data_IF_525569744451
#
_entry.id   IF_525569744451
#
_cell.length_a   1.000
_cell.length_b   1.000
_cell.length_c   1.000
_cell.angle_alpha   90.00
_cell.angle_beta   90.00
_cell.angle_gamma   90.00
#
_symmetry.space_group_name_H-M   'P 1'
#
loop_
_entity.id
_entity.type
_entity.pdbx_description
1 polymer ?
#
# COMPACT_ATOMS: atom_id res chain seq x y z
N UNK A 1 4.68 -25.26 -24.15
CA UNK A 1 5.70 -25.43 -23.63
C UNK A 1 5.49 -24.68 -22.37
N UNK A 2 4.92 -24.02 -22.20
CA UNK A 2 4.62 -23.67 -20.75
C UNK A 2 4.09 -24.67 -19.30
N UNK A 3 3.43 -25.24 -19.84
CA UNK A 3 3.31 -25.99 -19.10
C UNK A 3 4.01 -27.91 -19.07
N UNK A 4 5.54 -27.30 -19.20
CA UNK A 4 6.77 -28.44 -19.28
C UNK A 4 7.34 -27.62 -18.04
N UNK A 5 7.22 -26.43 -17.89
CA UNK A 5 8.13 -25.48 -17.13
C UNK A 5 7.62 -25.89 -15.42
N UNK A 6 8.87 -26.07 -14.57
CA UNK A 6 8.71 -26.20 -12.91
C UNK A 6 7.53 -25.21 -12.84
N UNK A 7 7.11 -24.98 -12.25
CA UNK A 7 6.01 -24.06 -11.14
C UNK A 7 6.84 -22.63 -10.84
N UNK A 8 8.08 -22.55 -10.02
CA UNK A 8 8.63 -21.79 -9.67
C UNK A 8 9.37 -21.11 -11.18
N UNK A 9 9.91 -21.38 -11.85
CA UNK A 9 10.08 -20.77 -13.27
C UNK A 9 9.15 -20.17 -14.02
N UNK A 10 7.93 -20.49 -13.75
CA UNK A 10 6.65 -20.09 -14.47
C UNK A 10 5.97 -18.78 -13.79
N UNK A 11 6.05 -18.83 -12.73
CA UNK A 11 6.35 -17.43 -11.70
C UNK A 11 6.98 -16.45 -11.98
N UNK A 12 8.28 -16.46 -12.30
CA UNK A 12 9.67 -15.44 -12.55
C UNK A 12 9.30 -15.04 -14.27
N UNK A 13 8.62 -16.08 -14.83
CA UNK A 13 8.50 -16.03 -16.24
C UNK A 13 7.21 -14.73 -15.97
N UNK A 14 6.28 -15.28 -15.88
CA UNK A 14 4.93 -14.55 -15.73
C UNK A 14 5.40 -12.98 -14.75
N UNK A 15 5.92 -12.76 -13.48
CA UNK A 15 6.48 -11.85 -13.44
C UNK A 15 7.08 -10.75 -14.32
N UNK A 16 8.52 -11.31 -15.09
CA UNK A 16 9.19 -11.16 -16.09
C UNK A 16 7.96 -10.31 -17.19
N UNK A 17 6.93 -10.85 -17.81
CA UNK A 17 6.68 -10.68 -19.12
C UNK A 17 5.61 -10.05 -18.78
N UNK A 18 4.47 -10.02 -17.64
CA UNK A 18 4.02 -8.69 -16.97
C UNK A 18 4.64 -7.89 -16.92
N UNK A 19 5.12 -7.27 -16.27
CA UNK A 19 6.12 -6.25 -16.21
C UNK A 19 6.66 -5.28 -17.48
N UNK A 20 7.26 -6.29 -18.17
CA UNK A 20 7.71 -6.10 -19.35
C UNK A 20 6.15 -5.43 -20.70
N UNK A 21 5.04 -6.05 -20.38
CA UNK A 21 3.95 -5.46 -20.83
C UNK A 21 3.58 -3.68 -20.24
N UNK A 22 3.66 -3.57 -19.44
CA UNK A 22 3.94 -2.40 -19.20
C UNK A 22 4.55 -1.20 -20.30
N UNK A 23 5.54 -1.79 -20.63
CA UNK A 23 6.21 -0.89 -21.60
C UNK A 23 6.41 -1.46 -22.67
N UNK A 24 5.28 -2.54 -23.02
CA UNK A 24 5.67 -3.34 -24.68
C UNK A 24 4.21 -3.27 -24.59
N UNK A 25 3.30 -1.93 -24.62
CA UNK A 25 1.92 -1.88 -25.00
C UNK A 25 1.54 -0.41 -25.99
N UNK A 26 0.61 -0.61 -26.86
CA UNK A 26 -0.12 0.72 -27.50
C UNK A 26 -0.25 1.30 -26.23
N UNK A 27 -0.69 1.50 -25.30
CA UNK A 27 -0.97 2.12 -24.47
C UNK A 27 0.45 3.29 -23.90
N UNK A 28 1.75 2.58 -23.97
CA UNK A 28 3.21 3.00 -23.84
C UNK A 28 3.39 4.34 -24.83
N UNK A 29 4.20 5.58 -24.00
CA UNK A 29 4.14 6.52 -24.99
C UNK A 29 5.79 7.59 -24.82
N UNK A 30 6.01 8.25 -24.75
CA UNK A 30 7.68 8.79 -24.77
C UNK A 30 7.55 9.39 -23.00
N UNK A 31 8.87 9.51 -22.63
CA UNK A 31 9.48 10.32 -21.59
C UNK A 31 9.49 11.80 -21.69
N UNK A 32 9.19 12.78 -21.52
CA UNK A 32 9.81 14.36 -21.94
C UNK A 32 8.66 14.39 -22.84
N UNK A 33 7.80 14.54 -23.61
CA UNK A 33 6.77 15.27 -24.38
C UNK A 33 7.12 16.65 -24.96
N UNK A 34 7.33 17.53 -23.41
CA UNK A 34 8.08 18.39 -23.95
C UNK A 34 9.14 19.18 -24.02
N UNK A 35 9.81 18.27 -24.38
CA UNK A 35 11.41 18.17 -24.72
C UNK A 35 11.45 18.52 -26.04
N UNK A 36 12.92 18.62 -26.87
CA UNK A 36 12.85 18.46 -28.29
C UNK A 36 13.21 17.01 -29.06
N UNK A 37 13.76 16.33 -28.13
CA UNK A 37 13.97 14.80 -28.00
C UNK A 37 13.14 14.03 -27.10
N UNK A 38 11.62 13.42 -27.45
CA UNK A 38 11.27 12.38 -26.49
C UNK A 38 12.67 11.08 -25.94
N UNK A 39 12.38 11.36 -24.58
CA UNK A 39 12.99 10.46 -24.00
C UNK A 39 12.54 8.80 -24.13
N UNK A 40 13.45 7.92 -23.62
CA UNK A 40 12.83 6.46 -23.52
C UNK A 40 11.21 6.02 -23.45
N UNK A 41 11.35 4.95 -23.58
CA UNK A 41 9.61 4.67 -23.00
C UNK A 41 9.23 4.93 -22.27
N UNK A 42 7.98 5.64 -21.85
CA UNK A 42 7.28 5.50 -20.96
C UNK A 42 6.21 4.53 -20.51
N UNK A 43 6.15 3.78 -19.29
CA UNK A 43 5.74 3.04 -18.87
C UNK A 43 4.04 3.50 -18.43
N UNK A 44 2.91 2.49 -19.32
CA UNK A 44 1.59 3.04 -19.10
C UNK A 44 0.84 3.13 -18.13
N UNK A 45 1.03 3.09 -16.68
CA UNK A 45 0.77 3.50 -15.71
C UNK A 45 1.55 4.93 -14.84
N UNK A 46 2.21 5.58 -15.49
CA UNK A 46 3.20 6.31 -15.22
C UNK A 46 2.14 7.63 -14.44
N UNK A 47 0.93 7.38 -14.85
CA UNK A 47 -0.07 8.80 -14.02
C UNK A 47 -1.26 7.53 -13.55
N UNK A 48 -0.83 6.94 -12.97
CA UNK A 48 -1.87 5.96 -12.57
C UNK A 48 -3.41 5.74 -13.39
N UNK A 49 -3.20 5.44 -14.25
CA UNK A 49 -5.13 5.73 -15.42
C UNK A 49 -4.16 4.80 -16.78
N UNK A 50 -5.01 4.78 -17.43
CA UNK A 50 -5.49 4.08 -18.54
C UNK A 50 -5.33 5.30 -19.64
N UNK A 51 -4.20 6.21 -20.45
CA UNK A 51 -3.89 7.09 -20.86
C UNK A 51 -3.76 6.22 -22.34
N UNK A 52 -4.33 7.07 -23.19
CA UNK A 52 -4.63 6.51 -24.61
C UNK A 52 -3.80 7.49 -25.12
N UNK A 53 -2.70 7.08 -25.65
CA UNK A 53 -1.75 8.31 -26.13
C UNK A 53 -2.14 8.22 -28.03
N UNK A 54 -2.02 9.73 -28.55
CA UNK A 54 -1.99 9.66 -29.75
C UNK A 54 -1.16 8.84 -30.71
N UNK A 55 -0.11 8.91 -30.31
CA UNK A 55 1.28 8.00 -30.98
C UNK A 55 1.30 7.05 -30.24
N UNK A 56 1.13 5.73 -30.20
CA UNK A 56 1.15 4.28 -29.53
C UNK A 56 2.67 4.11 -30.17
N UNK A 57 3.76 3.55 -28.65
CA UNK A 57 4.43 3.36 -29.26
C UNK A 57 5.13 1.79 -28.55
N UNK A 58 6.14 0.95 -29.31
CA UNK A 58 6.37 -0.61 -28.66
C UNK A 58 8.13 0.17 -28.79
N UNK A 59 8.58 -0.58 -26.96
CA UNK A 59 9.65 -1.39 -27.76
C UNK A 59 10.19 -2.42 -28.20
N UNK A 60 11.08 -2.74 -28.39
CA UNK A 60 11.74 -4.15 -28.74
C UNK A 60 12.66 -4.64 -27.50
N UNK A 61 11.59 -5.77 -27.18
CA UNK A 61 11.80 -6.70 -25.72
C UNK A 61 13.43 -7.12 -25.63
N UNK A 62 13.27 -7.92 -26.95
CA UNK A 62 15.24 -8.36 -26.62
C UNK A 62 16.17 -7.53 -27.20
N UNK A 63 16.01 -6.77 -27.54
CA UNK A 63 16.74 -5.06 -27.89
C UNK A 63 18.51 -5.47 -26.64
N UNK A 64 19.33 -5.30 -27.23
CA UNK A 64 20.65 -5.91 -26.10
C UNK A 64 21.50 -4.12 -25.40
N UNK A 65 21.03 -3.28 -25.79
CA UNK A 65 21.75 -2.25 -24.98
C UNK A 65 20.84 -1.70 -23.89
N UNK A 66 20.85 -1.00 -23.30
CA UNK A 66 20.39 -0.68 -21.88
C UNK A 66 19.46 0.16 -22.29
N UNK A 67 18.31 0.03 -22.60
CA UNK A 67 16.93 1.03 -22.66
C UNK A 67 15.98 0.41 -21.44
N UNK A 68 14.79 1.68 -21.23
CA UNK A 68 14.17 1.04 -20.79
C UNK A 68 12.67 -0.22 -21.02
N UNK A 69 12.23 -0.70 -20.47
CA UNK A 69 11.16 -1.96 -20.67
C UNK A 69 12.12 -3.40 -22.03
N UNK A 70 13.19 -3.72 -22.07
CA UNK A 70 13.83 -4.69 -22.45
C UNK A 70 13.62 -6.01 -21.18
N UNK A 71 13.55 -7.17 -21.71
CA UNK A 71 13.32 -8.41 -20.90
C UNK A 71 14.40 -8.27 -20.02
N UNK A 72 15.94 -8.46 -21.05
CA UNK A 72 17.12 -8.69 -20.12
C UNK A 72 17.45 -7.12 -19.35
N UNK A 73 16.72 -6.32 -19.33
CA UNK A 73 16.77 -5.24 -18.20
C UNK A 73 16.16 -5.74 -17.01
N UNK A 74 14.57 -6.11 -17.60
CA UNK A 74 13.92 -5.86 -16.44
C UNK A 74 14.18 -7.13 -15.60
N UNK A 75 14.63 -8.03 -15.96
CA UNK A 75 15.37 -9.91 -15.57
C UNK A 75 16.46 -8.57 -14.33
N UNK A 76 17.83 -8.13 -14.93
CA UNK A 76 18.55 -7.67 -14.09
C UNK A 76 17.95 -7.10 -12.93
N UNK A 77 16.78 -5.74 -13.51
CA UNK A 77 16.70 -4.65 -12.04
C UNK A 77 15.42 -5.18 -11.22
N UNK A 78 14.65 -6.17 -11.90
CA UNK A 78 13.60 -6.65 -10.79
C UNK A 78 14.01 -7.69 -10.23
N UNK A 79 14.16 -9.21 -11.13
CA UNK A 79 14.54 -10.26 -10.54
C UNK A 79 16.07 -10.24 -9.85
N UNK A 80 17.00 -10.37 -10.69
CA UNK A 80 18.50 -10.24 -10.24
C UNK A 80 19.03 -9.73 -9.05
N UNK A 81 18.40 -8.31 -9.17
CA UNK A 81 18.46 -7.64 -8.04
C UNK A 81 17.46 -7.65 -6.59
N UNK A 82 16.68 -7.85 -7.20
CA UNK A 82 15.58 -8.29 -5.79
C UNK A 82 16.34 -9.78 -5.10
N UNK A 83 16.69 -10.71 -5.58
CA UNK A 83 17.34 -11.88 -5.34
C UNK A 83 18.60 -11.80 -4.93
N UNK A 84 19.41 -11.13 -4.92
CA UNK A 84 20.64 -10.54 -4.11
C UNK A 84 20.00 -10.20 -3.05
N UNK A 85 19.19 -8.65 -2.83
CA UNK A 85 18.85 -8.43 -1.85
C UNK A 85 18.28 -8.91 -1.02
N UNK A 86 17.52 -10.30 -1.34
CA UNK A 86 16.70 -11.23 -0.78
C UNK A 86 17.90 -12.05 -0.15
N UNK A 87 18.64 -12.36 -0.31
CA UNK A 87 20.04 -12.87 0.22
C UNK A 87 20.90 -11.90 1.01
N UNK A 88 21.02 -10.86 0.57
CA UNK A 88 22.10 -9.76 1.66
C UNK A 88 20.92 -8.43 1.76
N UNK A 89 19.99 -8.74 2.86
CA UNK A 89 19.31 -7.54 2.63
C UNK A 89 20.14 -5.91 3.33
N UNK A 90 19.84 -4.92 2.35
CA UNK A 90 20.18 -3.54 3.03
C UNK A 90 19.47 -2.52 3.70
N UNK A 91 19.62 -1.83 4.18
CA UNK A 91 18.92 -0.99 4.94
C UNK A 91 19.85 0.34 4.89
N UNK A 92 19.07 1.71 5.09
CA UNK A 92 19.57 3.10 5.18
C UNK A 92 20.06 3.10 7.13
N UNK A 93 21.02 3.36 7.14
CA UNK A 93 21.58 3.78 8.59
C UNK A 93 22.15 5.38 8.49
N UNK A 94 21.35 6.06 9.01
CA UNK A 94 21.80 7.40 9.27
C UNK A 94 22.84 7.72 9.92
N UNK A 95 24.31 8.57 9.75
CA UNK A 95 25.40 8.69 10.54
C UNK A 95 25.35 10.42 10.52
N UNK A 96 26.40 11.07 11.33
CA UNK A 96 26.58 12.49 11.30
C UNK A 96 26.66 13.07 9.79
N UNK A 97 27.69 12.13 8.82
CA UNK A 97 28.02 12.76 7.21
C UNK A 97 26.51 12.83 6.46
N UNK A 98 25.45 12.06 7.00
CA UNK A 98 24.33 11.70 5.83
C UNK A 98 24.40 10.05 6.16
N UNK A 99 23.36 9.44 5.15
CA UNK A 99 23.04 8.17 5.35
C UNK A 99 23.79 7.31 4.58
N UNK A 100 24.06 5.56 4.98
CA UNK A 100 24.53 4.79 4.02
C UNK A 100 23.87 3.42 4.08
N UNK A 101 24.15 2.84 2.92
CA UNK A 101 23.52 1.33 3.37
C UNK A 101 24.36 0.37 4.00
N UNK A 102 23.43 -0.10 4.85
CA UNK A 102 24.27 -1.42 5.64
C UNK A 102 24.01 -2.59 5.51
N UNK A 103 24.13 -3.85 5.53
CA UNK A 103 23.76 -5.18 5.64
C UNK A 103 23.34 -5.46 6.81
N UNK A 104 22.03 -5.95 7.23
CA UNK A 104 21.71 -6.63 7.71
C UNK A 104 21.67 -7.51 8.27
N UNK A 105 23.45 -7.84 8.86
CA UNK A 105 23.77 -9.24 9.38
C UNK A 105 23.32 -10.16 10.07
N UNK A 106 22.89 -11.67 9.22
CA UNK A 106 22.11 -12.75 9.32
C UNK A 106 20.58 -12.56 9.29
N UNK A 107 20.10 -11.60 8.26
CA UNK A 107 18.64 -11.33 8.14
C UNK A 107 18.66 -11.96 6.53
N UNK A 108 17.78 -12.52 6.12
CA UNK A 108 17.42 -13.05 4.19
C UNK A 108 16.15 -12.67 4.29
N UNK A 109 15.71 -12.34 3.28
CA UNK A 109 14.24 -11.69 2.74
C UNK A 109 13.50 -13.58 2.16
N UNK A 110 13.63 -14.87 3.20
CA UNK A 110 13.26 -15.90 2.73
C UNK A 110 12.97 -16.55 3.36
N UNK A 111 11.68 -17.40 3.28
CA UNK A 111 11.54 -18.76 4.15
C UNK A 111 10.99 -20.02 3.61
N UNK A 112 10.40 -20.35 4.31
CA UNK A 112 8.94 -22.13 4.22
C UNK A 112 7.74 -20.92 4.12
N UNK A 113 7.10 -21.56 2.87
CA UNK A 113 5.77 -21.11 3.03
C UNK A 113 4.92 -22.47 4.03
N UNK A 114 3.97 -21.88 4.82
CA UNK A 114 2.88 -22.32 4.96
C UNK A 114 1.66 -22.72 4.66
N UNK A 115 0.84 -23.43 4.66
CA UNK A 115 -0.85 -23.56 3.61
C UNK A 115 -1.41 -23.25 5.00
N UNK A 116 -1.40 -22.96 6.39
CA UNK A 116 -2.16 -22.58 7.09
C UNK A 116 -1.38 -22.37 8.90
N UNK A 117 -2.29 -21.44 9.58
CA UNK A 117 -1.17 -21.34 11.46
C UNK A 117 -0.94 -22.59 11.37
N UNK A 118 -1.30 -23.69 11.66
CA UNK A 118 -1.70 -25.11 12.38
C UNK A 118 0.01 -25.26 11.79
N UNK A 119 0.33 -24.97 10.65
CA UNK A 119 1.85 -25.42 10.10
C UNK A 119 2.55 -25.08 10.68
N UNK A 120 3.00 -23.53 11.71
CA UNK A 120 3.23 -22.84 12.11
C UNK A 120 4.33 -23.93 13.25
N UNK A 121 5.53 -24.45 13.63
CA UNK A 121 6.15 -25.12 14.00
C UNK A 121 7.04 -24.16 15.20
N UNK A 122 7.22 -23.02 14.94
CA UNK A 122 8.03 -21.85 15.88
C UNK A 122 9.27 -21.97 15.30
N UNK A 123 9.86 -22.31 13.84
CA UNK A 123 11.00 -22.20 13.10
C UNK A 123 11.00 -20.82 12.39
N UNK A 124 11.93 -20.57 12.72
CA UNK A 124 12.50 -18.71 12.29
C UNK A 124 11.98 -18.75 10.43
N UNK A 125 11.76 -17.22 10.21
CA UNK A 125 10.90 -17.78 8.52
C UNK A 125 9.84 -18.34 8.23
N UNK A 126 8.90 -18.68 8.99
CA UNK A 126 7.79 -19.26 8.50
C UNK A 126 6.85 -17.97 7.83
N UNK A 127 6.09 -18.36 6.54
CA UNK A 127 4.93 -17.37 6.11
C UNK A 127 3.85 -17.98 5.37
N UNK A 128 2.65 -17.53 5.03
CA UNK A 128 1.39 -17.59 4.81
C UNK A 128 1.33 -16.02 3.47
N UNK A 129 1.12 -16.59 2.01
CA UNK A 129 0.40 -15.62 0.88
C UNK A 129 -0.69 -16.30 0.68
N UNK A 130 -1.72 -15.24 0.95
CA UNK A 130 -3.10 -15.28 0.68
C UNK A 130 -3.93 -14.47 0.03
N UNK A 131 -4.82 -15.00 -1.06
CA UNK A 131 -5.39 -14.21 -1.85
C UNK A 131 -6.70 -14.00 -1.46
N UNK A 132 -7.55 -13.35 0.09
CA UNK A 132 -8.52 -13.24 0.57
C UNK A 132 -9.37 -11.55 0.44
N UNK A 133 -10.33 -11.41 0.73
CA UNK A 133 -10.89 -10.54 1.84
C UNK A 133 -10.28 -10.19 3.00
N UNK A 134 -9.75 -9.31 3.24
CA UNK A 134 -8.61 -9.20 4.86
C UNK A 134 -9.97 -8.70 5.53
N UNK A 135 -11.32 -8.34 5.71
CA UNK A 135 -12.27 -8.43 6.03
C UNK A 135 -12.39 -9.98 7.24
N UNK A 136 -12.30 -10.83 6.15
CA UNK A 136 -12.15 -12.07 6.85
C UNK A 136 -11.01 -12.84 6.79
N UNK A 137 -9.79 -12.68 8.28
CA UNK A 137 -8.83 -13.66 8.36
C UNK A 137 -9.16 -15.05 8.72
N UNK A 138 -8.09 -16.00 8.48
CA UNK A 138 -8.14 -17.77 9.02
C UNK A 138 -7.52 -17.44 10.33
N UNK A 139 -7.41 -16.50 10.66
CA UNK A 139 -6.81 -16.41 12.04
C UNK A 139 -7.31 -16.55 13.31
N UNK A 140 -6.72 -17.69 14.42
CA UNK A 140 -7.54 -17.67 15.68
C UNK A 140 -7.95 -16.08 16.63
N UNK A 141 -9.00 -15.75 16.79
CA UNK A 141 -8.89 -14.49 17.96
C UNK A 141 -7.30 -14.28 18.77
N UNK A 142 -6.96 -13.58 18.42
CA UNK A 142 -5.64 -12.54 19.38
C UNK A 142 -4.83 -13.57 19.15
N UNK A 143 -4.43 -13.78 18.04
CA UNK A 143 -3.26 -14.87 17.63
C UNK A 143 -2.20 -13.59 16.86
N UNK A 144 -1.78 -12.89 17.04
CA UNK A 144 -1.53 -11.96 16.03
C UNK A 144 -1.00 -10.57 16.84
N UNK A 145 0.61 -10.37 16.96
CA UNK A 145 1.04 -9.17 17.40
C UNK A 145 1.39 -7.87 16.65
N UNK A 146 1.14 -7.96 15.36
CA UNK A 146 1.09 -6.72 14.79
C UNK A 146 0.30 -6.93 13.85
N UNK A 147 -0.28 -5.85 13.42
CA UNK A 147 -1.42 -5.89 11.91
C UNK A 147 -0.60 -4.20 11.18
N UNK A 148 -0.09 -4.68 10.16
CA UNK A 148 1.10 -3.36 9.68
C UNK A 148 0.66 -3.68 8.35
N UNK A 149 -0.76 -2.59 7.94
CA UNK A 149 -1.20 -2.36 6.62
C UNK A 149 -1.04 -0.79 5.84
N UNK A 150 -1.55 -0.85 4.67
CA UNK A 150 -1.33 0.62 4.34
C UNK A 150 -3.18 0.54 3.53
N UNK A 151 -3.92 1.52 4.44
CA UNK A 151 -5.45 0.82 3.64
C UNK A 151 -5.64 2.04 2.31
N UNK A 152 -6.70 1.55 1.66
CA UNK A 152 -7.28 1.83 0.43
C UNK A 152 -7.12 3.97 0.97
N UNK A 153 -6.98 4.85 0.20
CA UNK A 153 -6.99 6.04 0.41
C UNK A 153 -8.43 6.24 -0.29
N UNK A 154 -9.14 7.17 0.31
CA UNK A 154 -10.30 8.01 0.13
C UNK A 154 -10.51 8.53 -1.47
N UNK A 155 -10.58 7.95 -2.24
CA UNK A 155 -11.11 8.45 -3.78
C UNK A 155 -9.58 8.55 -4.46
N UNK A 156 -8.49 8.15 -4.16
CA UNK A 156 -7.14 8.79 -5.08
C UNK A 156 -7.11 7.68 -6.06
N UNK A 157 -7.26 6.40 -6.01
CA UNK A 157 -6.77 5.43 -7.30
C UNK A 157 -7.92 4.57 -7.47
N UNK A 158 -7.70 4.09 -8.60
CA UNK A 158 -8.97 2.91 -9.07
C UNK A 158 -7.79 1.72 -9.78
N UNK A 159 -7.65 1.48 -8.02
CA UNK A 159 -6.31 0.07 -8.70
C UNK A 159 -7.23 -0.80 -8.99
N UNK A 160 -8.74 -1.32 -8.69
CA UNK A 160 -9.21 -2.01 -9.13
C UNK A 160 -9.46 -2.29 -10.67
N UNK A 161 -9.71 -0.85 -11.39
CA UNK A 161 -9.54 -1.16 -12.73
C UNK A 161 -8.14 -0.54 -13.43
N UNK A 162 -7.27 -0.55 -12.49
CA UNK A 162 -5.82 -0.23 -13.41
C UNK A 162 -5.06 -1.99 -13.40
N UNK A 163 -5.40 -2.82 -12.20
CA UNK A 163 -5.29 -4.34 -12.34
C UNK A 163 -6.09 -5.25 -13.24
N UNK A 164 -6.75 -5.14 -14.30
CA UNK A 164 -7.70 -5.54 -15.43
C UNK A 164 -6.47 -5.81 -16.14
N UNK A 165 -5.18 -5.05 -16.80
CA UNK A 165 -4.31 -4.68 -17.49
C UNK A 165 -3.93 -6.12 -16.92
N UNK A 166 -3.29 -6.48 -15.94
CA UNK A 166 -2.23 -7.58 -15.55
C UNK A 166 -3.27 -8.69 -15.55
N UNK A 167 -4.58 -9.01 -15.26
CA UNK A 167 -4.86 -9.98 -14.67
C UNK A 167 -5.56 -10.61 -16.73
N UNK A 168 -5.58 -10.13 -17.47
CA UNK A 168 -6.05 -10.72 -18.90
C UNK A 168 -5.22 -11.45 -19.26
N UNK A 169 -3.68 -11.47 -19.21
CA UNK A 169 -2.57 -12.40 -19.00
C UNK A 169 -2.11 -13.09 -18.18
N UNK A 170 -2.19 -12.73 -16.95
CA UNK A 170 -1.84 -13.62 -15.86
C UNK A 170 -2.64 -14.96 -15.41
N UNK A 171 -3.94 -14.52 -15.99
CA UNK A 171 -5.15 -15.70 -15.28
C UNK A 171 -4.77 -16.97 -17.17
N UNK A 172 -4.03 -16.84 -17.81
CA UNK A 172 -3.23 -17.81 -18.61
C UNK A 172 -2.76 -18.13 -18.53
N UNK A 173 -1.32 -17.61 -17.69
CA UNK A 173 0.26 -17.64 -17.86
C UNK A 173 -0.27 -18.70 -16.22
N UNK A 174 -0.86 -18.41 -15.27
CA UNK A 174 -0.89 -18.54 -14.03
C UNK A 174 -2.35 -18.97 -13.56
N UNK A 175 -3.20 -19.83 -14.36
CA UNK A 175 -4.50 -20.04 -14.15
C UNK A 175 -4.62 -20.75 -12.26
N UNK A 176 -3.85 -21.25 -12.00
CA UNK A 176 -3.95 -22.63 -10.81
C UNK A 176 -3.22 -21.47 -9.38
N UNK A 177 -2.45 -20.44 -9.84
CA UNK A 177 -2.44 -19.93 -9.23
C UNK A 177 -2.79 -18.45 -8.09
N UNK A 178 -3.79 -18.16 -8.64
CA UNK A 178 -4.56 -17.02 -7.95
C UNK A 178 -6.01 -17.17 -8.60
N UNK A 179 -7.12 -17.25 -8.00
CA UNK A 179 -8.53 -16.60 -7.97
C UNK A 179 -8.83 -15.72 -8.93
N UNK A 180 -8.80 -16.26 -10.07
CA UNK A 180 -8.96 -15.28 -11.34
C UNK A 180 -10.38 -14.70 -11.65
N UNK A 181 -11.63 -15.13 -10.35
CA UNK A 181 -12.96 -15.14 -10.82
C UNK A 181 -13.57 -13.76 -9.68
N UNK A 182 -12.39 -13.33 -8.72
CA UNK A 182 -12.25 -12.42 -7.68
C UNK A 182 -13.34 -11.39 -8.08
N UNK A 183 -13.98 -10.92 -7.63
CA UNK A 183 -15.38 -9.67 -8.13
C UNK A 183 -14.76 -8.13 -7.53
N UNK A 184 -14.26 -7.44 -8.75
CA UNK A 184 -13.79 -6.10 -8.33
C UNK A 184 -14.91 -5.27 -7.74
N UNK A 185 -16.51 -5.37 -7.20
CA UNK A 185 -17.02 -4.80 -7.18
C UNK A 185 -17.16 -4.94 -5.41
N UNK A 186 -16.58 -5.67 -4.69
CA UNK A 186 -16.65 -5.94 -3.40
C UNK A 186 -15.73 -5.25 -2.95
N UNK A 187 -14.60 -4.22 -3.48
CA UNK A 187 -13.59 -3.86 -3.24
C UNK A 187 -13.65 -2.35 -2.50
N UNK A 188 -13.17 -2.14 -1.61
CA UNK A 188 -13.38 -0.65 -1.35
C UNK A 188 -12.90 0.50 -1.69
N UNK A 189 -12.18 0.26 -3.23
CA UNK A 189 -11.89 1.29 -4.23
C UNK A 189 -12.78 0.97 -5.55
N UNK A 190 -13.78 -0.15 -5.16
CA UNK A 190 -14.84 0.25 -6.46
C UNK A 190 -16.11 1.18 -6.58
N UNK A 191 -15.99 1.64 -7.38
CA UNK A 191 -17.41 2.67 -8.13
C UNK A 191 -18.54 2.39 -7.84
N UNK A 192 -19.28 2.98 -6.79
CA UNK A 192 -20.71 3.48 -7.10
C UNK A 192 -21.47 4.26 -6.19
N UNK A 193 -22.32 5.00 -6.67
CA UNK A 193 -23.67 5.88 -6.11
C UNK A 193 -23.08 6.20 -4.43
N UNK A 194 -22.90 5.67 -3.72
CA UNK A 194 -22.71 5.50 -1.66
C UNK A 194 -21.31 5.50 -1.92
N UNK A 195 -20.56 6.22 -2.21
CA UNK A 195 -18.72 6.01 -2.47
C UNK A 195 -18.62 6.24 -0.26
N UNK A 196 -18.97 7.08 0.20
CA UNK A 196 -18.24 7.03 1.57
C UNK A 196 -18.89 6.31 2.84
N UNK A 197 -19.83 5.80 2.37
CA UNK A 197 -20.47 4.99 3.34
C UNK A 197 -19.96 3.62 2.65
N UNK A 198 -20.18 3.25 1.67
CA UNK A 198 -19.33 2.09 1.47
C UNK A 198 -17.75 1.91 1.95
N UNK A 199 -17.23 2.78 1.69
CA UNK A 199 -15.63 2.92 1.63
C UNK A 199 -16.08 2.77 3.24
N UNK A 200 -16.19 3.84 4.03
CA UNK A 200 -16.51 3.48 5.88
C UNK A 200 -17.10 1.94 6.19
N UNK A 201 -18.01 1.36 5.69
CA UNK A 201 -18.62 -0.01 6.05
C UNK A 201 -17.24 -0.90 5.85
N UNK A 202 -16.39 -1.16 4.73
CA UNK A 202 -15.61 -1.88 4.26
C UNK A 202 -14.47 -1.77 4.87
N UNK A 203 -13.76 -0.39 5.35
CA UNK A 203 -12.86 -0.13 6.25
C UNK A 203 -13.25 -0.11 7.55
N UNK A 204 -14.64 -0.26 7.90
CA UNK A 204 -14.45 -0.84 9.33
C UNK A 204 -14.72 -2.01 10.01
N UNK A 205 -14.85 -3.05 8.69
CA UNK A 205 -15.05 -3.91 8.35
C UNK A 205 -13.48 -5.05 8.60
N UNK A 206 -13.16 -4.54 7.91
CA UNK A 206 -11.20 -5.30 7.80
C UNK A 206 -10.85 -4.40 9.30
N UNK A 207 -10.82 -3.40 9.77
CA UNK A 207 -10.31 -2.99 10.91
C UNK A 207 -10.99 -4.09 12.54
N UNK A 208 -12.52 -4.18 12.47
CA UNK A 208 -12.81 -5.09 12.95
C UNK A 208 -12.16 -6.46 13.25
N UNK A 209 -11.88 -6.88 11.86
CA UNK A 209 -11.56 -7.93 12.04
C UNK A 209 -9.62 -8.10 12.35
N UNK A 210 -9.35 -7.10 12.10
CA UNK A 210 -7.64 -6.86 12.27
C UNK A 210 -7.54 -6.54 13.92
N UNK A 211 -8.65 -6.00 14.67
CA UNK A 211 -8.82 -5.80 16.04
C UNK A 211 -9.51 -7.31 16.56
N UNK A 212 -9.85 -8.53 15.89
CA UNK A 212 -10.38 -9.80 16.37
C UNK A 212 -8.83 -10.52 16.77
N UNK A 213 -8.20 -10.39 15.56
CA UNK A 213 -7.01 -11.17 15.44
C UNK A 213 -5.77 -10.63 16.37
N UNK A 214 -5.53 -9.49 17.11
CA UNK A 214 -4.83 -8.74 17.63
C UNK A 214 -4.22 -9.43 18.79
N UNK A 215 -3.72 -9.61 19.22
CA UNK A 215 -3.05 -10.00 20.89
C UNK A 215 -3.41 -8.87 21.53
N UNK A 216 -3.94 -9.00 22.97
CA UNK A 216 -4.01 -8.52 24.17
C UNK A 216 -2.95 -8.54 25.26
N UNK A 217 -2.34 -7.63 26.05
CA UNK A 217 -2.58 -6.34 25.92
C UNK A 217 -1.62 -5.29 24.61
N UNK A 218 -1.00 -6.19 24.15
CA UNK A 218 0.45 -5.65 23.50
C UNK A 218 0.02 -5.78 22.08
N UNK A 219 -0.77 -5.73 21.49
CA UNK A 219 -1.31 -5.57 20.17
C UNK A 219 -1.20 -4.54 19.35
N UNK A 220 -0.82 -4.58 18.22
CA UNK A 220 -0.95 -2.53 17.54
C UNK A 220 -1.11 -3.06 16.04
N UNK A 221 -2.17 -2.32 15.96
CA UNK A 221 -2.51 -2.34 14.45
C UNK A 221 -1.79 -0.61 14.02
N UNK A 222 -1.25 -0.87 13.04
CA UNK A 222 0.26 0.63 12.19
C UNK A 222 -0.17 0.45 10.89
N UNK A 223 0.00 1.97 10.57
CA UNK A 223 -0.22 1.96 8.66
C UNK A 223 -0.08 3.31 8.22
N UNK A 224 0.38 3.53 7.20
CA UNK A 224 0.66 5.06 6.82
C UNK A 224 -0.95 5.97 6.49
N UNK A 225 -1.06 6.90 6.92
CA UNK A 225 -1.86 7.81 6.77
C UNK A 225 -1.70 8.93 5.73
N UNK A 226 -2.14 9.53 4.70
CA UNK A 226 -1.80 11.12 4.08
C UNK A 226 -3.40 11.48 3.15
N UNK A 227 -3.62 12.85 3.50
CA UNK A 227 -5.03 12.98 2.75
C UNK A 227 -5.02 14.36 3.01
N UNK A 228 -5.24 15.08 1.93
CA UNK A 228 -5.83 16.51 1.68
C UNK A 228 -7.23 16.92 2.75
N UNK A 229 -7.98 16.18 2.50
CA UNK A 229 -9.47 16.39 2.54
C UNK A 229 -9.84 15.58 3.91
N UNK A 230 -10.27 16.95 4.67
CA UNK A 230 -10.82 15.84 5.66
C UNK A 230 -12.06 15.67 5.67
N UNK A 231 -12.75 15.38 5.23
CA UNK A 231 -13.67 14.05 4.77
C UNK A 231 -13.12 12.73 4.63
N UNK A 232 -11.56 12.18 4.57
CA UNK A 232 -11.08 10.85 4.11
C UNK A 232 -10.90 10.95 5.56
N UNK A 233 -10.19 11.82 6.55
CA UNK A 233 -9.77 12.02 7.91
C UNK A 233 -11.03 11.82 9.26
N UNK A 234 -12.35 12.30 8.53
CA UNK A 234 -13.67 11.69 8.98
C UNK A 234 -14.09 10.08 9.28
N UNK A 235 -14.32 9.99 7.73
CA UNK A 235 -14.21 8.05 7.21
C UNK A 235 -13.58 7.43 8.14
N UNK A 236 -12.21 7.89 8.04
CA UNK A 236 -11.07 7.19 9.19
C UNK A 236 -11.31 7.12 10.11
N UNK A 237 -11.52 8.22 10.95
CA UNK A 237 -11.93 8.42 12.26
C UNK A 237 -13.26 7.25 12.51
N UNK A 238 -13.98 7.56 12.08
CA UNK A 238 -15.36 6.76 12.44
C UNK A 238 -15.50 5.36 12.05
N UNK A 239 -14.31 4.78 11.18
CA UNK A 239 -14.34 3.34 10.78
C UNK A 239 -13.63 3.42 12.22
N UNK A 240 -12.47 3.75 12.51
CA UNK A 240 -11.49 3.22 13.61
C UNK A 240 -12.22 3.08 14.97
N UNK A 241 -13.15 4.23 15.35
CA UNK A 241 -13.89 4.08 16.50
C UNK A 241 -14.87 2.89 16.49
N UNK A 242 -15.67 2.59 15.23
CA UNK A 242 -16.99 1.46 15.19
C UNK A 242 -16.08 0.07 15.09
N UNK A 243 -14.37 0.05 15.05
CA UNK A 243 -13.77 -1.36 14.89
C UNK A 243 -12.73 -1.28 16.41
N UNK A 244 -13.11 -0.29 17.46
CA UNK A 244 -13.27 -0.29 18.93
C UNK A 244 -11.21 0.00 19.11
N UNK A 245 -10.92 0.85 18.19
CA UNK A 245 -9.71 1.16 18.35
C UNK A 245 -9.36 2.44 19.00
N UNK A 246 -8.15 3.22 19.67
CA UNK A 246 -7.64 4.42 20.23
C UNK A 246 -6.40 4.49 19.42
N UNK A 247 -5.93 5.21 19.34
CA UNK A 247 -4.86 5.97 18.80
C UNK A 247 -3.94 5.60 20.33
N UNK A 248 -2.63 5.26 19.97
CA UNK A 248 -1.38 5.36 21.14
C UNK A 248 -0.18 5.91 20.47
N UNK A 249 0.27 6.10 19.64
CA UNK A 249 0.83 7.03 18.32
C UNK A 249 1.08 7.23 17.32
N UNK A 250 2.09 8.48 17.28
CA UNK A 250 1.61 8.86 15.50
C UNK A 250 2.68 9.82 14.75
N UNK A 251 3.52 9.31 14.14
CA UNK A 251 4.52 9.63 13.83
C UNK A 251 4.69 10.72 12.44
N UNK A 252 5.33 11.30 12.13
CA UNK A 252 4.92 12.56 10.89
C UNK A 252 6.26 12.06 9.83
N UNK A 253 6.43 11.76 9.10
CA UNK A 253 7.65 11.16 8.31
C UNK A 253 7.59 12.04 6.95
N UNK A 254 8.95 12.14 6.39
CA UNK A 254 8.77 12.86 4.95
C UNK A 254 8.88 11.87 4.04
N UNK A 255 7.87 11.55 3.08
CA UNK A 255 7.47 10.69 1.95
C UNK A 255 7.62 10.79 0.31
N UNK A 256 8.07 12.03 0.66
CA UNK A 256 7.99 11.93 -1.23
C UNK A 256 9.75 11.46 -2.09
N UNK A 257 8.76 10.71 -3.02
CA UNK A 257 10.08 10.32 -4.36
C UNK A 257 9.75 11.57 -5.15
N UNK A 258 11.40 12.11 -5.36
CA UNK A 258 11.26 13.30 -6.47
C UNK A 258 11.27 12.92 -7.50
N UNK A 259 10.60 11.53 -8.07
CA UNK A 259 10.08 11.70 -9.06
C UNK A 259 9.21 11.12 -9.69
N UNK A 260 7.84 11.36 -9.24
CA UNK A 260 6.68 11.45 -9.03
C UNK A 260 5.78 12.98 -9.67
N UNK A 261 5.92 12.57 -11.36
CA UNK A 261 5.38 13.20 -12.21
C UNK A 261 3.92 14.07 -12.13
N UNK A 262 2.84 13.67 -11.27
CA UNK A 262 1.81 14.30 -10.77
C UNK A 262 2.20 15.57 -9.73
N UNK A 263 3.20 15.97 -9.39
CA UNK A 263 3.78 16.65 -8.57
C UNK A 263 4.51 17.82 -9.01
N UNK A 264 4.59 18.32 -9.90
CA UNK A 264 5.07 19.46 -10.84
C UNK A 264 3.86 20.34 -10.74
N UNK A 265 3.85 21.00 -9.50
CA UNK A 265 3.01 22.49 -9.47
C UNK A 265 1.69 22.28 -9.00
N UNK A 266 1.70 21.25 -8.46
CA UNK A 266 0.44 20.74 -6.91
C UNK A 266 0.93 21.02 -5.71
N UNK A 267 -0.03 21.58 -4.83
CA UNK A 267 0.57 21.81 -3.43
C UNK A 267 0.41 20.19 -2.87
N UNK A 268 1.28 19.36 -2.78
CA UNK A 268 1.41 18.11 -2.77
C UNK A 268 1.67 17.74 -0.89
N UNK A 269 1.46 16.66 -0.69
CA UNK A 269 1.14 16.37 0.77
C UNK A 269 2.41 15.33 0.99
N UNK A 270 3.34 16.31 1.80
CA UNK A 270 5.01 16.06 2.11
C UNK A 270 5.24 14.91 2.97
N UNK A 271 4.31 14.42 3.67
CA UNK A 271 4.84 13.75 4.70
C UNK A 271 3.84 13.04 5.26
N UNK A 272 3.73 11.63 5.25
CA UNK A 272 2.93 10.65 5.60
C UNK A 272 2.84 10.56 7.32
N UNK A 273 1.72 9.68 7.84
CA UNK A 273 1.92 9.87 9.27
C UNK A 273 1.50 8.55 9.61
N UNK A 274 2.43 8.06 10.23
CA UNK A 274 2.27 6.70 10.38
C UNK A 274 1.38 6.22 11.85
N UNK A 275 0.77 5.62 12.17
CA UNK A 275 -0.47 5.90 13.09
C UNK A 275 -0.52 4.31 13.89
N UNK A 276 -0.16 4.75 15.41
CA UNK A 276 -0.32 3.70 15.89
C UNK A 276 -1.08 3.29 16.74
N UNK A 277 -1.94 2.08 16.57
CA UNK A 277 -3.62 2.00 17.41
C UNK A 277 -3.08 0.55 18.04
N UNK A 278 -4.04 0.33 18.96
CA UNK A 278 -4.26 -0.31 20.00
C UNK A 278 -5.79 -0.60 20.08
N UNK A 279 -6.33 -2.11 20.52
CA UNK A 279 -7.62 -2.32 20.60
C UNK A 279 -8.02 -1.63 21.71
N UNK A 280 -9.46 -1.00 22.03
CA UNK A 280 -10.13 -0.63 23.42
C UNK A 280 -10.10 -1.53 24.17
N UNK A 281 -9.71 -1.22 25.50
CA UNK A 281 -10.10 -2.52 26.82
C UNK A 281 -8.69 -3.31 27.00
N UNK A 282 -7.62 -3.05 26.26
CA UNK A 282 -6.10 -4.00 26.06
C UNK A 282 -5.07 -3.11 27.46
N UNK A 283 -5.55 -2.40 28.54
CA UNK A 283 -4.65 -1.96 29.37
C UNK A 283 -4.54 -0.23 29.27
N UNK A 284 -3.68 0.27 30.31
CA UNK A 284 -3.66 1.57 30.82
C UNK A 284 -3.08 2.60 29.47
N UNK A 285 -3.83 3.77 29.79
CA UNK A 285 -4.22 4.83 28.96
C UNK A 285 -2.97 5.60 28.61
N UNK A 286 -1.85 6.05 27.73
CA UNK A 286 -0.93 6.51 27.43
C UNK A 286 -1.57 7.94 26.79
N UNK A 287 -1.68 8.65 27.51
CA UNK A 287 -1.99 10.24 27.23
C UNK A 287 -3.32 10.40 26.67
N UNK A 288 -3.83 11.55 26.86
CA UNK A 288 -4.88 11.97 26.01
C UNK A 288 -4.69 13.22 25.02
N UNK A 289 -5.39 12.60 23.82
CA UNK A 289 -4.57 13.94 22.75
C UNK A 289 -5.54 15.08 23.20
N UNK A 290 -5.14 16.13 22.87
CA UNK A 290 -5.85 17.64 22.63
C UNK A 290 -6.34 17.58 21.66
N UNK A 291 -7.74 18.41 21.85
CA UNK A 291 -8.61 19.20 20.24
C UNK A 291 -7.39 19.90 19.94
N UNK A 292 -7.07 20.21 18.81
CA UNK A 292 -6.29 21.49 17.78
C UNK A 292 -7.18 22.02 17.83
N UNK A 293 -6.60 23.48 17.79
CA UNK A 293 -8.00 25.06 17.70
C UNK A 293 -7.91 25.21 16.06
N UNK A 294 -7.00 24.88 15.56
CA UNK A 294 -7.12 25.21 13.63
C UNK A 294 -6.35 23.83 13.02
N UNK A 295 -6.09 23.68 12.10
CA UNK A 295 -5.87 22.42 10.89
C UNK A 295 -4.93 23.47 10.09
N UNK A 296 -3.82 23.96 9.90
CA UNK A 296 -3.73 24.81 8.75
C UNK A 296 -3.11 23.71 7.27
N UNK A 297 -2.61 24.33 6.32
CA UNK A 297 -2.92 23.42 5.45
C UNK A 297 -2.01 23.69 4.28
N UNK A 298 -0.64 25.06 5.22
CA UNK A 298 0.40 25.70 4.50
C UNK A 298 1.53 24.67 4.34
N UNK A 299 2.14 23.98 5.91
CA UNK A 299 2.94 22.85 5.97
C UNK A 299 1.98 20.81 6.41
N UNK A 300 2.60 20.66 5.40
CA UNK A 300 2.40 19.53 5.46
C UNK A 300 2.66 18.34 6.36
N UNK A 301 3.78 18.68 7.51
CA UNK A 301 4.16 18.19 8.37
C UNK A 301 3.23 18.56 9.86
N UNK A 302 3.01 19.80 9.99
CA UNK A 302 1.94 20.64 10.72
C UNK A 302 0.23 19.77 10.77
N UNK A 303 0.28 19.78 9.29
CA UNK A 303 -1.20 19.52 8.54
C UNK A 303 -1.15 17.62 9.67
N UNK A 304 -0.17 16.96 8.86
CA UNK A 304 -0.30 15.31 9.82
C UNK A 304 -0.66 15.37 11.06
N UNK A 305 0.49 16.03 11.17
CA UNK A 305 0.66 15.74 13.17
C UNK A 305 -1.15 16.64 13.98
N UNK A 306 -1.43 17.72 13.04
CA UNK A 306 -2.47 18.38 13.83
C UNK A 306 -4.02 17.13 13.30
N UNK A 307 -4.20 16.55 12.25
CA UNK A 307 -4.89 15.54 11.87
C UNK A 307 -4.61 14.47 12.75
N UNK A 308 -3.66 13.58 13.17
CA UNK A 308 -3.55 12.78 14.01
C UNK A 308 -4.09 13.15 15.21
N UNK A 309 -3.72 14.62 15.85
CA UNK A 309 -3.95 14.42 17.23
C UNK A 309 -5.40 14.75 17.41
N UNK A 310 -6.33 15.50 15.92
CA UNK A 310 -7.51 15.61 15.96
C UNK A 310 -8.24 14.04 16.31
N UNK A 311 -7.77 13.56 15.32
CA UNK A 311 -8.11 11.87 15.64
C UNK A 311 -8.39 10.99 16.53
N UNK A 312 -7.06 11.14 17.53
CA UNK A 312 -6.50 10.80 18.66
C UNK A 312 -8.04 11.23 19.78
N UNK A 313 -7.98 12.63 19.31
CA UNK A 313 -9.00 13.22 20.54
C UNK A 313 -10.34 12.35 20.34
N UNK A 314 -10.79 12.42 19.06
CA UNK A 314 -11.86 12.23 18.79
C UNK A 314 -12.46 10.46 19.19
N UNK A 315 -11.39 9.71 19.17
CA UNK A 315 -10.93 8.08 19.65
C UNK A 315 -11.17 8.23 20.98
N UNK A 316 -10.48 9.21 21.47
CA UNK A 316 -10.45 9.13 23.12
C UNK A 316 -11.46 9.67 24.08
N UNK A 317 -12.67 10.07 22.92
CA UNK A 317 -13.93 11.16 23.22
C UNK A 317 -15.24 9.85 23.21
N UNK A 318 -16.41 10.54 23.68
CA UNK A 318 -17.70 9.71 23.81
C UNK A 318 -18.72 10.43 23.08
N UNK A 319 -17.80 10.89 21.89
CA UNK A 319 -18.70 12.14 20.36
C UNK A 319 -18.87 10.84 19.82
N UNK A 320 -20.53 11.10 19.86
CA UNK A 320 -21.17 10.26 18.48
C UNK A 320 -20.38 10.79 16.95
N UNK A 321 -21.48 9.69 15.77
CA UNK A 321 -20.72 10.46 14.87
C UNK A 321 -21.33 11.17 13.98
N UNK A 322 -21.67 12.46 14.14
CA UNK A 322 -22.16 13.60 13.73
C UNK A 322 -21.66 14.67 14.66
N UNK A 323 -21.14 14.56 15.62
CA UNK A 323 -20.62 15.18 16.32
C UNK A 323 -19.03 14.98 16.18
N UNK A 324 -18.20 13.68 15.61
CA UNK A 324 -17.30 13.65 15.05
C UNK A 324 -16.45 14.67 13.82
N UNK A 325 -17.93 14.06 12.52
CA UNK A 325 -18.02 15.33 11.74
C UNK A 325 -18.07 16.26 11.77
N UNK A 326 -18.95 17.11 12.55
CA UNK A 326 -18.82 18.63 13.46
C UNK A 326 -17.48 19.12 13.49
N UNK A 327 -16.73 17.91 14.23
CA UNK A 327 -15.92 18.41 14.61
C UNK A 327 -14.59 18.56 13.80
N UNK A 328 -14.44 17.60 13.34
CA UNK A 328 -13.42 18.15 11.82
C UNK A 328 -13.75 19.28 11.31
N UNK A 329 -15.08 19.04 10.57
CA UNK A 329 -15.22 20.34 9.27
C UNK A 329 -15.34 21.74 10.45
N UNK A 330 -15.10 21.93 11.79
CA UNK A 330 -14.71 22.87 12.59
C UNK A 330 -13.53 23.67 12.67
N UNK A 331 -12.49 21.97 12.72
CA UNK A 331 -10.97 22.28 12.99
C UNK A 331 -10.33 22.63 11.61
#
# INVERSE_FOLDING_TARGET
MLDRTENRHRLWLALLVSTSLEFNSMLCGYKGVAKNRPGAIRHVFSHHDYSFPHTALESNPVFSQNTSGTLRRLFEDRIEDAGRWAVEPVERRLTRAGWRKVMLLGETDGGSECSSIEEFDGQVRQFIVEQRDSSELPLPDRSVDFVVTDPPYFDSVQYSDLSHFFRVWLQWFLPKEADWQFMTVSSAVAETEAKAEKFRAVLASILRESNRVLRRPHGRLIFTYHHWRAEAWIQLTLALKAASFRLVNSYTVYSESPISVHIRQLKALKHDSILVFQPTGGGRATGSYRRPKVIKTDDSASFCHACAKLLGFCLDSDLQDSEIERTWREA
#
